data_IF_824757792787
#
_entry.id   IF_824757792787
#
_cell.length_a   1.000
_cell.length_b   1.000
_cell.length_c   1.000
_cell.angle_alpha   90.00
_cell.angle_beta   90.00
_cell.angle_gamma   90.00
#
_symmetry.space_group_name_H-M   'P 1'
#
loop_
_entity.id
_entity.type
_entity.pdbx_description
1 polymer ?
#
# COMPACT_ATOMS: atom_id res chain seq x y z
N UNK A 1 3.92 1.96 3.44
CA UNK A 1 5.20 1.33 3.05
C UNK A 1 6.12 2.30 2.10
N UNK A 2 7.62 2.35 2.22
CA UNK A 2 8.58 3.07 1.22
C UNK A 2 9.55 2.28 0.56
N UNK A 3 10.10 2.29 -0.90
CA UNK A 3 11.04 1.48 -1.16
C UNK A 3 11.78 2.67 -2.18
N UNK A 4 12.85 2.91 -0.88
CA UNK A 4 13.95 4.17 -2.15
C UNK A 4 14.07 3.66 -2.91
N UNK A 5 14.85 2.67 -3.44
CA UNK A 5 15.25 1.85 -4.51
C UNK A 5 14.71 1.75 -5.85
N UNK A 6 13.50 1.86 -5.55
CA UNK A 6 12.24 2.63 -6.66
C UNK A 6 11.74 3.52 -7.15
N UNK A 7 12.20 4.11 -5.94
CA UNK A 7 11.35 5.37 -5.77
C UNK A 7 9.19 5.32 -5.42
N UNK A 8 9.41 4.11 -4.39
CA UNK A 8 8.23 4.39 -4.91
C UNK A 8 7.53 4.58 -3.56
N UNK A 9 6.30 4.96 -3.11
CA UNK A 9 5.71 4.54 -1.91
C UNK A 9 4.19 4.22 -1.68
N UNK A 10 3.97 3.04 -0.77
CA UNK A 10 2.37 2.43 -0.96
C UNK A 10 1.53 2.73 0.02
N UNK A 11 1.03 2.84 0.08
CA UNK A 11 -0.21 3.33 1.76
C UNK A 11 -1.13 2.28 1.68
N UNK A 12 -1.93 1.73 2.48
CA UNK A 12 -2.87 1.09 2.80
C UNK A 12 -4.11 1.63 3.82
N UNK A 13 -5.40 1.89 3.51
CA UNK A 13 -6.24 2.34 3.83
C UNK A 13 -7.63 1.99 4.23
N UNK A 14 -8.15 1.38 5.19
CA UNK A 14 -9.21 0.48 5.34
C UNK A 14 -10.09 1.66 4.53
N UNK A 15 -11.06 0.54 3.38
CA UNK A 15 -11.87 1.41 3.15
C UNK A 15 -13.18 0.24 3.44
N UNK A 16 -14.77 1.54 3.08
CA UNK A 16 -15.81 1.33 3.50
C UNK A 16 -16.26 -0.74 3.46
N UNK A 17 -16.64 -1.30 4.46
CA UNK A 17 -16.38 -2.98 4.43
C UNK A 17 -18.03 -2.78 3.96
N UNK A 18 -18.29 -4.43 3.52
CA UNK A 18 -19.83 -4.79 2.81
C UNK A 18 -20.14 -5.57 3.90
N UNK A 19 -21.12 -6.04 3.79
CA UNK A 19 -22.00 -7.48 4.42
C UNK A 19 -21.17 -8.38 4.42
N UNK A 20 -20.41 -9.05 3.51
CA UNK A 20 -19.79 -9.95 3.44
C UNK A 20 -17.95 -9.86 3.05
N UNK A 21 -17.55 -8.88 3.34
CA UNK A 21 -16.11 -8.65 3.47
C UNK A 21 -15.40 -7.19 3.48
N UNK A 22 -14.20 -7.15 4.36
CA UNK A 22 -13.52 -6.24 4.57
C UNK A 22 -12.18 -5.58 3.46
N UNK A 23 -12.63 -4.60 2.92
CA UNK A 23 -11.92 -3.63 1.96
C UNK A 23 -10.32 -3.06 2.39
N UNK A 24 -9.16 -2.93 1.96
CA UNK A 24 -8.37 -1.96 1.92
C UNK A 24 -7.96 -1.11 0.77
N UNK A 25 -8.15 -0.03 0.37
CA UNK A 25 -7.64 0.83 -0.69
C UNK A 25 -5.58 0.49 -0.47
N UNK A 26 -5.04 0.57 -1.60
CA UNK A 26 -3.89 0.18 -1.80
C UNK A 26 -3.62 1.09 -2.62
N UNK A 27 -2.54 2.09 -2.16
CA UNK A 27 -2.33 3.38 -3.37
C UNK A 27 -0.67 3.42 -3.17
N UNK A 28 -0.30 2.53 -4.57
CA UNK A 28 0.86 2.71 -5.06
C UNK A 28 1.36 4.00 -5.87
N UNK A 29 2.58 5.18 -5.27
CA UNK A 29 2.86 6.31 -6.12
C UNK A 29 4.26 6.77 -5.94
N UNK A 30 4.66 7.37 -6.87
CA UNK A 30 6.45 7.48 -7.32
C UNK A 30 6.39 8.36 -5.43
N UNK A 31 8.25 8.41 -5.25
CA UNK A 31 8.39 8.81 -4.25
C UNK A 31 8.66 10.50 -4.06
N UNK A 32 8.88 10.86 -5.46
CA UNK A 32 9.09 12.01 -6.24
C UNK A 32 9.08 12.06 -7.94
N UNK A 33 8.55 13.24 -7.80
CA UNK A 33 7.63 13.71 -9.10
C UNK A 33 6.34 13.77 -9.63
N UNK A 34 5.58 14.34 -10.55
CA UNK A 34 4.25 14.05 -10.76
C UNK A 34 4.04 13.03 -11.57
N UNK A 35 3.67 11.98 -10.74
CA UNK A 35 2.44 10.62 -11.01
C UNK A 35 1.67 10.30 -10.76
N UNK A 36 0.29 9.96 -11.25
CA UNK A 36 -0.56 9.62 -10.84
C UNK A 36 -0.75 8.54 -9.99
N UNK A 37 -1.23 8.35 -8.29
CA UNK A 37 -0.82 6.97 -7.79
C UNK A 37 -2.75 6.31 -8.67
N UNK A 38 -1.96 4.74 -8.41
CA UNK A 38 -2.62 3.44 -9.00
C UNK A 38 -3.59 3.31 -7.57
N UNK A 39 -5.03 3.60 -7.69
CA UNK A 39 -5.57 3.55 -6.56
C UNK A 39 -6.68 2.26 -6.61
N UNK A 40 -6.10 0.71 -5.67
CA UNK A 40 -6.92 -0.25 -6.01
C UNK A 40 -7.14 -0.60 -4.96
N UNK A 41 -8.38 -1.35 -4.92
CA UNK A 41 -9.59 -1.89 -3.78
C UNK A 41 -9.09 -3.32 -3.28
N UNK A 42 -8.97 -3.66 -2.29
CA UNK A 42 -8.00 -4.92 -1.90
C UNK A 42 -9.16 -5.29 -1.08
N UNK A 43 -9.22 -7.27 -0.71
CA UNK A 43 -9.87 -7.76 0.54
C UNK A 43 -8.48 -7.50 1.23
N UNK A 44 -9.04 -7.44 2.62
CA UNK A 44 -8.39 -7.29 3.54
C UNK A 44 -6.87 -8.21 3.80
N UNK A 45 -7.42 -9.26 3.86
CA UNK A 45 -6.70 -10.55 4.05
C UNK A 45 -5.04 -10.01 2.80
N UNK A 46 -6.04 -10.45 1.61
CA UNK A 46 -4.93 -10.38 0.33
C UNK A 46 -4.20 -8.95 0.70
N UNK A 47 -4.68 -7.77 1.29
CA UNK A 47 -3.51 -6.65 1.64
C UNK A 47 -2.98 -6.87 2.87
N UNK A 48 -3.23 -7.53 4.17
CA UNK A 48 -1.99 -8.08 5.10
C UNK A 48 -1.29 -9.18 4.39
N UNK A 49 -1.52 -10.14 3.66
CA UNK A 49 -0.52 -10.91 3.07
C UNK A 49 0.34 -10.15 1.74
N UNK A 50 -0.26 -9.58 1.24
CA UNK A 50 0.41 -8.25 0.41
C UNK A 50 1.61 -7.77 1.12
N UNK A 51 1.09 -6.83 2.21
CA UNK A 51 2.01 -6.06 2.99
C UNK A 51 3.63 -7.19 3.84
N UNK A 52 3.14 -7.82 4.00
CA UNK A 52 4.05 -9.24 4.51
C UNK A 52 4.61 -9.63 3.85
N UNK A 53 4.25 -10.06 2.56
CA UNK A 53 5.25 -10.41 1.39
C UNK A 53 6.50 -8.53 0.98
N UNK A 54 5.57 -7.59 1.23
CA UNK A 54 6.88 -6.65 0.83
C UNK A 54 7.55 -6.61 1.92
N UNK A 55 7.29 -6.30 3.07
CA UNK A 55 8.56 -6.49 4.37
C UNK A 55 9.22 -7.26 4.18
N UNK A 56 8.82 -8.49 3.55
CA UNK A 56 10.04 -9.79 3.53
C UNK A 56 11.03 -9.97 2.65
N UNK A 57 10.24 -9.01 1.37
CA UNK A 57 11.39 -8.94 0.30
C UNK A 57 12.53 -8.11 0.24
N UNK A 58 12.69 -7.19 1.79
CA UNK A 58 13.79 -6.38 2.02
C UNK A 58 13.80 -5.35 1.33
N UNK A 59 13.36 -5.22 -0.19
CA UNK A 59 12.83 -3.41 -0.52
C UNK A 59 11.81 -2.75 0.27
N UNK A 60 10.99 -3.37 1.03
CA UNK A 60 10.28 -1.99 1.50
C UNK A 60 10.18 -1.88 2.90
N UNK A 61 10.25 -0.34 3.37
CA UNK A 61 10.23 -0.65 5.31
C UNK A 61 8.88 -0.04 5.27
N UNK A 62 8.48 -0.14 6.27
CA UNK A 62 7.60 1.47 7.03
C UNK A 62 7.96 2.35 6.88
N UNK A 63 7.07 3.22 6.94
CA UNK A 63 7.78 4.89 7.52
C UNK A 63 6.22 5.11 7.52
N UNK A 64 6.47 6.49 8.70
CA UNK A 64 5.52 7.22 8.95
C UNK A 64 4.55 7.22 7.63
N UNK A 65 3.22 7.74 7.95
CA UNK A 65 2.51 8.56 7.31
C UNK A 65 3.19 10.02 7.32
N UNK A 66 3.52 10.35 6.33
CA UNK A 66 3.49 12.21 5.70
C UNK A 66 1.79 12.56 5.48
N UNK A 67 1.56 13.34 6.66
CA UNK A 67 0.32 13.88 6.67
C UNK A 67 0.46 15.30 5.46
#
# INVERSE_FOLDING_TARGET
>A
MLNDQQGKVCSFTNANPTSHAQWVIVEPRPLRGGGQPVIRRMLRHNAIEALETMQKSGGWKRCQPRW
#
